data_IF_881051432466
#
_entry.id   IF_881051432466
#
_cell.length_a   1.000
_cell.length_b   1.000
_cell.length_c   1.000
_cell.angle_alpha   90.00
_cell.angle_beta   90.00
_cell.angle_gamma   90.00
#
_symmetry.space_group_name_H-M   'P 1'
#
loop_
_entity.id
_entity.type
_entity.pdbx_description
1 polymer ?
#
# COMPACT_ATOMS: atom_id res chain seq x y z
N UNK A 1 -10.76 -11.24 -30.53
CA UNK A 1 -12.33 -11.31 -29.60
C UNK A 1 -11.71 -11.21 -28.00
N UNK A 2 -10.94 -11.57 -27.87
CA UNK A 2 -10.10 -11.21 -26.22
C UNK A 2 -10.24 -9.94 -25.92
N UNK A 3 -9.33 -8.95 -26.72
CA UNK A 3 -9.32 -7.40 -26.41
C UNK A 3 -10.76 -6.58 -26.63
N UNK A 4 -11.81 -7.24 -27.49
CA UNK A 4 -13.34 -6.24 -27.01
C UNK A 4 -13.65 -6.72 -25.65
N UNK A 5 -13.39 -8.13 -25.64
CA UNK A 5 -14.09 -8.55 -24.30
C UNK A 5 -13.45 -7.47 -23.31
N UNK A 6 -11.99 -7.45 -22.74
CA UNK A 6 -11.18 -6.59 -22.09
C UNK A 6 -11.65 -4.99 -22.36
N UNK A 7 -11.79 -4.30 -23.03
CA UNK A 7 -12.64 -2.98 -23.43
C UNK A 7 -14.12 -3.07 -22.81
N UNK A 8 -14.66 -3.97 -23.14
CA UNK A 8 -16.19 -3.91 -22.39
C UNK A 8 -16.13 -4.13 -21.40
N UNK A 9 -15.62 -5.46 -20.52
CA UNK A 9 -15.37 -5.04 -19.13
C UNK A 9 -14.89 -4.24 -18.51
N UNK A 10 -13.74 -3.63 -18.67
CA UNK A 10 -12.73 -2.38 -18.68
C UNK A 10 -13.97 -1.47 -18.64
N UNK A 11 -14.89 -1.24 -19.56
CA UNK A 11 -15.98 0.23 -19.08
C UNK A 11 -17.14 -0.12 -18.15
N UNK A 12 -17.42 -1.36 -18.53
CA UNK A 12 -18.41 -1.84 -17.48
C UNK A 12 -17.89 -1.21 -15.76
N UNK A 13 -16.59 -1.72 -15.42
CA UNK A 13 -16.22 -1.91 -14.28
C UNK A 13 -16.05 -0.27 -13.97
N UNK A 14 -15.66 0.52 -14.66
CA UNK A 14 -15.33 2.40 -14.98
C UNK A 14 -16.68 2.91 -14.80
N UNK A 15 -18.07 2.43 -15.41
CA UNK A 15 -19.09 3.21 -15.24
C UNK A 15 -19.75 2.70 -13.82
N UNK A 16 -19.57 1.63 -13.36
CA UNK A 16 -19.99 1.36 -11.96
C UNK A 16 -18.76 1.88 -10.74
N UNK A 17 -17.81 2.43 -11.27
CA UNK A 17 -16.83 3.31 -10.21
C UNK A 17 -17.46 4.62 -10.21
N UNK A 18 -17.64 5.01 -11.34
CA UNK A 18 -18.31 6.58 -11.77
C UNK A 18 -19.38 6.77 -11.35
N UNK A 19 -20.52 5.73 -10.58
CA UNK A 19 -21.52 5.53 -10.67
C UNK A 19 -21.69 6.39 -8.94
N UNK A 20 -20.72 6.12 -8.27
CA UNK A 20 -20.07 7.06 -7.36
C UNK A 20 -20.82 8.92 -7.30
N UNK A 21 -19.70 9.15 -8.12
CA UNK A 21 -20.31 10.82 -8.49
C UNK A 21 -21.34 11.32 -8.68
N UNK A 22 -22.64 10.58 -9.07
CA UNK A 22 -23.52 10.32 -9.83
C UNK A 22 -24.74 10.81 -8.38
N UNK A 23 -24.29 9.59 -7.40
CA UNK A 23 -24.94 9.46 -5.89
C UNK A 23 -24.54 8.26 -5.31
N UNK A 24 -24.93 8.05 -4.03
CA UNK A 24 -24.45 6.64 -3.37
C UNK A 24 -25.42 5.82 -3.76
N UNK A 25 -24.58 5.03 -4.72
CA UNK A 25 -25.84 3.82 -5.67
C UNK A 25 -24.88 2.49 -5.03
N UNK A 26 -26.24 1.66 -5.86
CA UNK A 26 -25.81 -0.11 -5.35
C UNK A 26 -24.95 -0.58 -6.68
N UNK A 27 -24.70 0.64 -7.30
CA UNK A 27 -23.67 -0.36 -8.68
C UNK A 27 -22.07 0.55 -7.92
N UNK A 28 -22.13 1.41 -7.15
CA UNK A 28 -20.61 1.50 -6.96
C UNK A 28 -20.47 0.66 -5.64
N UNK A 29 -21.70 -0.24 -4.95
CA UNK A 29 -21.74 -0.72 -3.40
C UNK A 29 -21.06 -2.32 -4.19
N UNK A 30 -21.68 -2.45 -5.52
CA UNK A 30 -21.49 -3.83 -6.27
C UNK A 30 -19.50 -3.82 -6.59
N UNK A 31 -19.21 -2.29 -7.21
CA UNK A 31 -18.04 -2.87 -7.61
C UNK A 31 -16.90 -3.00 -6.76
N UNK A 32 -16.86 -2.18 -5.61
CA UNK A 32 -16.64 -2.06 -4.41
C UNK A 32 -15.87 -3.78 -3.63
N UNK A 33 -17.88 -3.93 -3.57
CA UNK A 33 -17.74 -5.50 -2.73
C UNK A 33 -16.71 -6.67 -3.99
N UNK A 34 -17.42 -6.24 -5.30
CA UNK A 34 -16.76 -7.11 -6.21
C UNK A 34 -14.43 -6.76 -6.11
N UNK A 35 -14.23 -5.48 -5.68
CA UNK A 35 -12.50 -5.24 -5.73
C UNK A 35 -12.07 -5.97 -4.44
N UNK A 36 -13.09 -5.90 -3.11
CA UNK A 36 -12.60 -6.27 -2.20
C UNK A 36 -12.91 -7.66 -1.52
N UNK A 37 -13.71 -8.57 -2.73
CA UNK A 37 -14.13 -9.23 -2.77
C UNK A 37 -12.83 -10.11 -2.97
N UNK A 38 -12.20 -9.67 -4.44
CA UNK A 38 -11.73 -10.42 -5.57
C UNK A 38 -10.37 -10.64 -4.62
N UNK A 39 -10.00 -8.94 -3.89
CA UNK A 39 -8.49 -9.17 -3.26
C UNK A 39 -8.54 -10.11 -1.94
N UNK A 40 -9.51 -10.27 -1.26
CA UNK A 40 -9.80 -11.37 -0.04
C UNK A 40 -9.66 -12.48 -0.65
N UNK A 41 -10.44 -12.89 -1.95
CA UNK A 41 -10.38 -14.10 -2.28
C UNK A 41 -9.38 -14.83 -2.78
N UNK A 42 -8.02 -14.17 -3.40
CA UNK A 42 -7.03 -14.44 -4.06
C UNK A 42 -5.89 -14.23 -2.63
N UNK A 43 -6.02 -13.20 -1.66
CA UNK A 43 -5.46 -13.95 -0.04
C UNK A 43 -6.11 -15.27 0.20
N UNK A 44 -7.10 -15.99 0.59
CA UNK A 44 -7.54 -16.86 0.78
C UNK A 44 -6.83 -18.23 0.00
N UNK A 45 -6.98 -18.25 -1.44
CA UNK A 45 -6.64 -19.02 -2.17
C UNK A 45 -5.30 -19.42 -1.90
N UNK A 46 -4.19 -17.79 -1.96
CA UNK A 46 -3.21 -18.02 -1.38
C UNK A 46 -2.33 -18.90 0.05
N UNK A 47 -3.50 -18.78 0.94
CA UNK A 47 -3.61 -18.88 2.25
C UNK A 47 -3.89 -20.64 2.14
N UNK A 48 -4.53 -20.78 1.53
CA UNK A 48 -4.95 -22.29 1.43
C UNK A 48 -3.89 -23.20 0.73
N UNK A 49 -3.20 -22.19 -0.50
CA UNK A 49 -1.99 -23.11 -1.13
C UNK A 49 -0.67 -23.03 -0.27
N UNK A 50 -0.31 -22.39 0.17
CA UNK A 50 0.57 -22.31 1.78
C UNK A 50 0.20 -23.24 2.50
N UNK A 51 -0.64 -23.54 3.21
CA UNK A 51 -1.29 -24.22 3.92
C UNK A 51 -1.40 -26.00 3.31
N UNK A 52 -1.96 -26.01 2.38
CA UNK A 52 -2.18 -27.25 1.98
C UNK A 52 -0.81 -27.97 1.23
N UNK A 53 -0.54 -27.32 0.11
CA UNK A 53 0.93 -27.37 -0.50
C UNK A 53 2.36 -27.45 -0.01
N UNK A 54 2.10 -26.27 0.65
CA UNK A 54 3.78 -25.64 1.15
C UNK A 54 3.60 -26.28 2.67
N UNK A 55 3.10 -26.33 3.34
CA UNK A 55 3.49 -27.29 5.08
C UNK A 55 2.54 -28.41 5.27
N UNK A 56 1.25 -28.80 4.55
CA UNK A 56 1.00 -29.92 4.92
C UNK A 56 1.13 -31.37 4.27
N UNK A 57 1.51 -30.86 2.94
CA UNK A 57 1.96 -31.84 1.96
C UNK A 57 3.44 -32.48 2.24
N UNK A 58 4.51 -31.59 2.69
CA UNK A 58 5.83 -31.70 3.07
C UNK A 58 6.10 -32.64 4.60
N UNK A 59 5.02 -31.64 5.66
CA UNK A 59 5.08 -32.48 6.74
C UNK A 59 4.75 -33.85 7.16
N UNK A 60 3.60 -34.37 5.57
CA UNK A 60 3.51 -35.68 5.62
C UNK A 60 4.50 -36.84 4.94
N UNK A 61 4.97 -35.90 4.01
CA UNK A 61 6.00 -36.97 2.88
C UNK A 61 7.85 -36.53 3.00
N UNK A 62 8.04 -36.13 4.04
CA UNK A 62 9.34 -36.04 4.28
C UNK A 62 9.77 -37.11 5.19
N UNK A 63 10.85 -37.40 4.39
CA UNK A 63 11.60 -38.54 5.14
C UNK A 63 12.50 -38.57 5.86
N UNK A 64 13.16 -37.24 6.46
CA UNK A 64 13.93 -36.43 7.93
C UNK A 64 12.94 -36.24 8.79
N UNK A 65 12.99 -36.60 9.63
CA UNK A 65 12.14 -36.16 10.75
C UNK A 65 12.41 -35.22 11.68
N UNK A 66 13.98 -34.41 11.39
CA UNK A 66 14.23 -33.42 11.84
C UNK A 66 13.62 -32.02 11.08
N UNK A 67 13.23 -32.04 9.43
CA UNK A 67 12.75 -31.19 8.78
C UNK A 67 11.18 -31.51 8.97
N UNK A 68 10.20 -32.28 9.33
CA UNK A 68 9.36 -32.87 10.03
C UNK A 68 8.35 -31.86 10.74
N UNK A 69 9.98 -31.41 12.12
CA UNK A 69 9.70 -31.31 13.13
C UNK A 69 9.61 -29.63 13.00
N UNK A 70 10.17 -29.05 12.25
CA UNK A 70 10.07 -27.52 11.32
C UNK A 70 8.89 -27.43 10.80
N UNK A 71 7.56 -27.79 10.16
CA UNK A 71 6.79 -27.69 9.37
C UNK A 71 5.65 -27.74 10.75
N UNK A 72 5.69 -28.23 12.02
CA UNK A 72 5.22 -28.44 12.98
C UNK A 72 4.65 -27.05 13.64
N UNK A 73 5.67 -26.28 14.03
CA UNK A 73 5.57 -24.87 14.36
C UNK A 73 4.67 -24.10 13.52
N UNK A 74 4.43 -23.69 12.14
CA UNK A 74 3.66 -22.96 11.10
C UNK A 74 2.08 -23.83 11.38
N UNK A 75 2.06 -24.93 11.36
CA UNK A 75 0.75 -25.69 11.54
C UNK A 75 0.22 -25.80 12.74
N UNK A 76 0.55 -25.33 13.45
CA UNK A 76 0.63 -25.36 15.43
C UNK A 76 -0.23 -23.87 15.48
N UNK A 77 0.48 -22.75 14.84
CA UNK A 77 0.01 -21.20 14.80
C UNK A 77 -0.54 -21.29 13.99
N UNK A 78 -1.19 -21.98 12.94
CA UNK A 78 -2.22 -22.07 12.06
C UNK A 78 -3.50 -22.27 12.48
N UNK A 79 -3.51 -23.73 13.18
CA UNK A 79 -4.77 -24.14 13.80
C UNK A 79 -4.89 -23.11 15.14
N UNK A 80 -4.23 -22.28 15.64
CA UNK A 80 -4.35 -21.40 17.28
C UNK A 80 -4.91 -20.42 16.68
N UNK A 81 -4.74 -20.35 15.09
CA UNK A 81 -5.54 -19.15 14.05
C UNK A 81 -7.09 -19.30 14.51
N UNK A 82 -6.97 -20.24 13.90
CA UNK A 82 -8.24 -21.14 13.33
C UNK A 82 -9.12 -20.78 14.43
N UNK A 83 -8.74 -21.58 15.69
CA UNK A 83 -9.66 -21.42 16.89
C UNK A 83 -10.24 -19.73 17.10
N UNK A 84 -9.89 -18.47 17.05
CA UNK A 84 -10.26 -17.79 17.13
C UNK A 84 -11.04 -17.06 16.08
N UNK A 85 -11.21 -17.92 15.28
CA UNK A 85 -12.54 -17.47 14.27
C UNK A 85 -13.98 -17.30 14.59
N UNK A 86 -14.49 -18.57 15.68
CA UNK A 86 -14.88 -18.60 16.31
C UNK A 86 -15.85 -17.39 17.41
N UNK A 87 -17.08 -17.16 17.61
CA UNK A 87 -17.25 -16.33 18.70
C UNK A 87 -17.40 -16.59 20.04
N UNK A 88 -16.87 -15.81 20.64
CA UNK A 88 -16.66 -16.29 22.21
C UNK A 88 -17.69 -16.71 23.05
N UNK A 89 -18.61 -16.59 22.70
CA UNK A 89 -20.67 -17.32 23.26
C UNK A 89 -20.41 -19.11 23.65
N UNK A 90 -19.47 -19.55 23.48
CA UNK A 90 -19.41 -20.83 23.66
C UNK A 90 -18.06 -21.15 24.76
N UNK A 91 -17.87 -21.41 25.96
CA UNK A 91 -17.34 -22.53 26.68
C UNK A 91 -15.83 -22.16 26.24
N UNK A 92 -15.16 -21.85 24.91
CA UNK A 92 -13.85 -21.30 24.63
C UNK A 92 -13.00 -20.34 24.68
N UNK A 93 -13.52 -19.29 25.69
CA UNK A 93 -12.91 -17.83 25.89
C UNK A 93 -11.94 -18.04 26.60
N UNK A 94 -11.62 -19.11 27.39
CA UNK A 94 -9.87 -19.27 27.61
C UNK A 94 -9.31 -20.26 27.03
N UNK A 95 -9.38 -20.73 25.79
CA UNK A 95 -8.62 -21.30 24.71
C UNK A 95 -8.30 -20.52 23.41
N UNK A 96 -9.22 -19.24 23.60
CA UNK A 96 -9.08 -18.13 22.48
C UNK A 96 -8.01 -17.29 22.79
N UNK A 97 -7.33 -17.48 24.11
CA UNK A 97 -6.48 -16.73 24.57
C UNK A 97 -5.09 -17.12 24.21
N UNK A 98 -5.17 -18.22 23.59
CA UNK A 98 -3.69 -19.20 22.77
C UNK A 98 -3.75 -18.49 21.98
N UNK A 99 -4.86 -18.35 21.08
CA UNK A 99 -4.43 -17.85 19.69
C UNK A 99 -4.18 -16.10 19.67
N UNK A 100 -3.98 -15.67 20.87
CA UNK A 100 -3.62 -14.62 20.38
C UNK A 100 -1.78 -14.26 20.34
N UNK A 101 -1.23 -15.35 20.47
CA UNK A 101 0.00 -15.58 20.47
C UNK A 101 0.26 -15.51 19.22
N UNK A 102 -0.81 -16.25 18.44
CA UNK A 102 -0.35 -16.73 16.75
C UNK A 102 -1.07 -14.81 15.69
N UNK A 103 -2.03 -14.43 16.95
CA UNK A 103 -2.82 -12.96 16.22
C UNK A 103 -1.62 -11.90 16.48
N UNK A 104 -0.55 -12.10 17.84
CA UNK A 104 0.63 -11.15 17.42
C UNK A 104 1.30 -11.49 16.75
N UNK A 105 1.82 -12.56 16.16
CA UNK A 105 3.08 -13.15 15.56
C UNK A 105 2.19 -12.65 14.22
N UNK A 106 1.27 -12.63 13.68
CA UNK A 106 0.88 -12.17 12.22
C UNK A 106 0.88 -10.41 12.53
N UNK A 107 0.56 -9.74 13.35
CA UNK A 107 0.75 -8.10 13.88
C UNK A 107 2.18 -8.01 13.88
N UNK A 108 3.15 -8.83 14.29
CA UNK A 108 4.18 -8.26 14.09
C UNK A 108 5.03 -8.38 13.06
N UNK A 109 4.82 -9.95 12.61
CA UNK A 109 5.23 -9.89 10.94
C UNK A 109 4.21 -8.27 9.58
N UNK A 110 2.99 -8.57 10.02
CA UNK A 110 2.26 -7.49 9.49
C UNK A 110 3.54 -6.11 9.53
N UNK A 111 3.36 -5.74 10.61
CA UNK A 111 4.20 -4.78 11.10
C UNK A 111 5.65 -4.36 10.65
N UNK A 112 6.46 -5.60 10.43
CA UNK A 112 7.71 -5.71 10.10
C UNK A 112 7.63 -5.55 8.45
N UNK A 113 6.56 -5.95 7.96
CA UNK A 113 6.53 -6.04 6.22
C UNK A 113 6.21 -4.65 5.75
N UNK A 114 5.54 -4.06 7.14
CA UNK A 114 4.99 -2.82 6.87
C UNK A 114 5.86 -1.67 6.61
N UNK A 115 6.93 -1.78 8.08
CA UNK A 115 7.93 -1.20 8.09
C UNK A 115 8.82 -1.38 7.24
N UNK A 116 9.13 -2.47 6.59
CA UNK A 116 10.13 -2.93 5.49
C UNK A 116 9.94 -2.36 4.04
N UNK A 117 8.22 -2.62 3.75
CA UNK A 117 8.27 -1.65 2.90
C UNK A 117 8.07 -0.26 2.81
N UNK A 118 8.29 0.81 3.74
CA UNK A 118 7.91 1.61 3.76
C UNK A 118 9.79 2.45 3.55
N UNK A 119 11.09 1.17 4.39
CA UNK A 119 12.21 1.75 4.45
C UNK A 119 12.97 1.50 2.78
N UNK A 120 12.18 0.38 1.93
CA UNK A 120 13.11 0.22 0.90
C UNK A 120 11.82 0.56 -0.29
N UNK A 121 10.43 0.96 -0.04
CA UNK A 121 9.56 1.46 -1.30
C UNK A 121 9.71 3.00 -0.75
N UNK A 122 10.54 3.57 0.12
CA UNK A 122 10.29 5.53 0.22
C UNK A 122 11.60 5.58 0.62
N UNK A 123 12.31 5.39 1.97
CA UNK A 123 13.34 6.13 2.74
C UNK A 123 14.73 5.75 1.96
N UNK A 124 14.75 4.55 1.27
CA UNK A 124 16.33 3.92 1.32
C UNK A 124 16.36 5.04 -0.60
N UNK A 125 15.50 4.73 -1.21
CA UNK A 125 15.61 5.64 -2.80
C UNK A 125 15.54 7.02 -2.42
N UNK A 126 14.78 7.97 -1.08
CA UNK A 126 14.83 9.21 -1.15
C UNK A 126 16.33 9.11 -0.87
N UNK A 127 16.75 8.48 0.08
CA UNK A 127 18.14 9.02 0.22
C UNK A 127 19.18 8.81 -0.56
N UNK A 128 19.41 8.01 -1.44
CA UNK A 128 19.92 7.79 -2.12
C UNK A 128 20.17 8.20 -3.64
N UNK A 129 18.68 9.13 -3.80
CA UNK A 129 18.61 9.82 -4.98
C UNK A 129 18.95 11.88 -4.38
N UNK A 130 18.71 11.43 -2.79
CA UNK A 130 19.19 13.08 -2.27
C UNK A 130 20.72 12.79 -2.31
N UNK A 131 21.21 11.55 -1.97
CA UNK A 131 23.02 11.93 -1.82
C UNK A 131 23.54 12.04 -3.47
N UNK A 132 23.09 11.07 -4.37
CA UNK A 132 23.24 11.72 -5.85
C UNK A 132 23.04 12.88 -6.52
N UNK A 133 22.17 13.25 -6.34
CA UNK A 133 22.06 15.25 -6.32
C UNK A 133 22.88 16.01 -5.79
N UNK A 134 24.03 15.58 -5.43
CA UNK A 134 24.82 16.82 -5.07
C UNK A 134 26.27 16.24 -5.79
N UNK A 135 26.07 16.66 -6.65
CA UNK A 135 27.36 16.06 -7.92
C UNK A 135 27.57 17.44 -8.27
N UNK A 136 29.29 17.37 -8.75
CA UNK A 136 30.11 18.57 -9.55
C UNK A 136 29.61 18.08 -11.34
N UNK A 137 28.76 16.98 -11.43
CA UNK A 137 28.60 16.25 -12.96
C UNK A 137 28.08 17.09 -13.94
N UNK A 138 27.01 17.75 -13.40
CA UNK A 138 26.06 19.10 -14.20
C UNK A 138 26.50 19.96 -13.97
N UNK A 139 27.84 20.65 -13.34
CA UNK A 139 28.17 21.97 -13.38
C UNK A 139 27.88 22.90 -12.20
N UNK A 140 28.12 23.96 -11.89
CA UNK A 140 27.84 24.24 -10.55
C UNK A 140 26.21 24.51 -10.45
N UNK A 141 25.16 24.76 -11.47
CA UNK A 141 24.01 24.80 -11.38
C UNK A 141 23.10 23.68 -10.78
N UNK A 142 23.74 22.17 -11.08
CA UNK A 142 23.27 20.83 -10.95
C UNK A 142 23.95 21.07 -9.25
N UNK A 143 25.13 21.28 -8.82
CA UNK A 143 25.52 21.03 -7.44
C UNK A 143 24.45 22.38 -6.15
N UNK A 144 23.99 23.67 -7.46
CA UNK A 144 22.76 24.33 -6.34
C UNK A 144 21.76 23.37 -6.29
N UNK A 145 20.99 22.59 -7.02
CA UNK A 145 20.25 21.96 -7.53
C UNK A 145 19.89 21.15 -6.39
N UNK A 146 21.37 20.16 -6.45
CA UNK A 146 21.91 19.16 -5.24
C UNK A 146 21.63 19.23 -4.17
N UNK A 147 22.20 20.52 -3.77
CA UNK A 147 22.32 21.31 -2.35
C UNK A 147 20.74 21.54 -2.17
N UNK A 148 19.87 22.65 -2.88
CA UNK A 148 19.02 23.20 -2.41
C UNK A 148 17.74 21.68 -2.42
N UNK A 149 17.71 20.37 -2.88
CA UNK A 149 17.18 19.13 -2.39
C UNK A 149 17.67 18.39 -1.07
N UNK A 150 18.73 18.61 -1.38
CA UNK A 150 19.39 17.86 0.54
C UNK A 150 19.21 18.88 1.47
N UNK A 151 19.10 19.56 1.83
CA UNK A 151 18.77 21.32 2.04
C UNK A 151 17.03 21.06 2.61
N UNK A 152 16.31 21.14 1.60
CA UNK A 152 14.95 20.73 1.60
C UNK A 152 13.95 19.71 2.09
N UNK A 153 14.76 18.59 1.35
CA UNK A 153 14.88 17.52 2.52
C UNK A 153 14.87 16.84 3.80
N UNK A 154 16.35 17.85 4.35
CA UNK A 154 16.28 17.72 5.79
C UNK A 154 15.91 18.69 6.28
N UNK A 155 15.80 20.22 6.20
CA UNK A 155 14.71 21.06 6.85
C UNK A 155 13.11 20.21 6.89
N UNK A 156 12.42 19.64 5.76
CA UNK A 156 11.74 19.03 6.01
C UNK A 156 11.19 17.86 6.74
N UNK A 157 11.99 17.23 6.82
CA UNK A 157 12.24 15.67 7.91
C UNK A 157 12.77 16.13 9.47
N UNK A 158 12.83 17.28 9.40
CA UNK A 158 13.08 18.06 11.10
C UNK A 158 11.91 18.28 11.52
N UNK A 159 10.79 19.04 10.65
CA UNK A 159 9.73 20.05 11.13
C UNK A 159 8.96 18.57 11.39
N UNK A 160 9.09 17.05 10.71
CA UNK A 160 8.17 15.94 11.33
C UNK A 160 9.06 15.54 12.60
N UNK A 161 10.74 15.57 12.85
CA UNK A 161 10.97 14.80 13.84
C UNK A 161 11.12 15.58 15.16
N UNK A 162 10.89 16.97 15.03
CA UNK A 162 10.47 17.88 16.00
C UNK A 162 9.41 17.98 16.75
N UNK A 163 8.71 17.03 16.87
CA UNK A 163 7.36 16.66 17.58
C UNK A 163 7.69 16.60 18.73
N UNK A 164 8.52 17.46 19.67
CA UNK A 164 7.91 17.82 21.08
C UNK A 164 7.44 18.73 21.46
N UNK A 165 6.60 18.56 22.60
CA UNK A 165 5.18 19.74 23.03
C UNK A 165 5.95 21.29 23.40
N UNK A 166 5.44 22.17 22.65
CA UNK A 166 5.42 23.39 23.13
C UNK A 166 6.57 24.29 24.07
N UNK A 167 7.47 23.54 24.48
CA UNK A 167 8.28 24.69 25.56
C UNK A 167 9.39 24.62 24.61
N UNK A 168 10.62 24.26 23.39
CA UNK A 168 11.49 24.82 22.71
C UNK A 168 11.16 26.07 21.99
N UNK A 169 10.29 26.74 22.25
CA UNK A 169 9.62 28.06 21.63
C UNK A 169 10.52 28.99 21.95
N UNK A 170 11.59 29.25 22.61
CA UNK A 170 12.39 30.26 22.73
C UNK A 170 13.47 30.84 22.30
N UNK A 171 13.54 29.96 20.61
CA UNK A 171 14.81 30.54 20.03
C UNK A 171 14.00 31.14 19.08
N UNK A 172 15.03 32.27 18.60
CA UNK A 172 14.73 32.89 17.36
C UNK A 172 14.91 31.98 15.89
N UNK A 173 16.40 31.14 16.45
CA UNK A 173 16.34 30.48 15.43
C UNK A 173 15.26 28.93 15.16
N UNK A 174 14.94 28.92 16.62
CA UNK A 174 14.20 27.48 16.41
C UNK A 174 12.86 27.37 15.52
N UNK A 175 12.30 29.35 15.41
CA UNK A 175 11.21 29.70 14.67
C UNK A 175 11.45 29.65 13.04
N UNK A 176 12.58 30.42 13.21
CA UNK A 176 13.32 30.13 11.42
C UNK A 176 13.41 29.01 10.71
N UNK A 177 13.57 27.89 11.08
CA UNK A 177 13.63 26.55 10.95
C UNK A 177 12.59 26.10 10.40
N UNK A 178 11.51 26.14 11.80
CA UNK A 178 9.98 25.89 11.48
C UNK A 178 9.64 26.21 10.57
N UNK A 179 9.37 27.31 10.41
CA UNK A 179 8.53 28.24 9.75
C UNK A 179 9.16 27.56 7.81
N UNK A 180 10.37 27.54 7.65
CA UNK A 180 11.16 27.88 6.45
C UNK A 180 10.49 26.03 6.10
N UNK A 181 10.85 25.11 6.72
CA UNK A 181 9.90 24.08 6.90
C UNK A 181 8.40 23.87 6.22
N UNK A 182 7.50 24.28 7.46
CA UNK A 182 6.77 24.66 6.95
C UNK A 182 5.99 24.98 5.80
N UNK A 183 6.91 25.92 4.91
CA UNK A 183 6.70 26.37 3.57
C UNK A 183 6.95 25.36 2.79
N UNK A 184 8.37 24.57 3.01
CA UNK A 184 8.53 23.64 1.99
C UNK A 184 7.73 22.43 2.03
N UNK A 185 6.69 21.95 2.96
CA UNK A 185 6.07 21.50 3.32
C UNK A 185 5.02 21.55 2.58
N UNK A 186 4.11 22.72 2.45
CA UNK A 186 3.53 23.72 1.79
C UNK A 186 3.46 22.95 0.07
N UNK A 187 4.57 23.90 -0.45
CA UNK A 187 5.38 23.55 -1.73
C UNK A 187 4.82 22.27 -1.99
N UNK A 188 5.59 21.23 -1.09
CA UNK A 188 5.40 20.03 -1.58
C UNK A 188 4.16 19.33 -1.25
N UNK A 189 3.41 19.52 -0.63
CA UNK A 189 2.20 18.82 -0.64
C UNK A 189 1.50 19.46 -1.49
N UNK A 190 1.69 20.66 -2.15
CA UNK A 190 0.83 21.78 -3.68
C UNK A 190 1.41 20.98 -4.50
N UNK A 191 2.26 20.11 -4.98
CA UNK A 191 3.24 19.93 -6.24
C UNK A 191 2.42 18.14 -6.37
N UNK A 192 2.66 17.81 -4.76
CA UNK A 192 1.76 16.37 -4.70
C UNK A 192 0.31 15.79 -5.25
N UNK A 193 -0.34 17.15 -4.74
CA UNK A 193 -1.47 16.99 -4.86
C UNK A 193 -2.08 18.00 -6.51
N UNK A 194 -1.04 18.60 -7.47
CA UNK A 194 -1.45 19.08 -8.43
C UNK A 194 -1.20 17.80 -9.27
N UNK A 195 -0.10 17.60 -8.87
CA UNK A 195 0.07 15.53 -9.53
C UNK A 195 -0.81 15.02 -9.73
N UNK A 196 -1.92 14.74 -8.32
CA UNK A 196 -2.79 13.89 -7.90
C UNK A 196 -4.31 13.81 -8.94
N UNK A 197 -4.01 15.51 -8.99
CA UNK A 197 -5.62 16.08 -10.15
C UNK A 197 -4.55 15.79 -10.94
N UNK A 198 -3.98 15.94 -11.83
CA UNK A 198 -3.64 15.80 -13.50
C UNK A 198 -3.60 14.35 -13.61
N UNK A 199 -2.91 13.73 -12.61
CA UNK A 199 -3.25 12.09 -13.13
C UNK A 199 -4.60 11.35 -13.06
N UNK A 200 -5.56 11.94 -12.07
CA UNK A 200 -6.79 11.61 -11.98
C UNK A 200 -7.33 12.21 -13.21
N UNK A 201 -7.22 13.35 -13.65
CA UNK A 201 -7.86 13.59 -15.41
C UNK A 201 -7.36 13.26 -16.08
N UNK A 202 -6.12 12.75 -16.41
CA UNK A 202 -5.50 11.73 -17.16
C UNK A 202 -6.02 10.51 -17.12
N UNK A 203 -6.23 9.77 -16.00
CA UNK A 203 -6.71 8.60 -15.78
C UNK A 203 -8.58 9.18 -16.51
N UNK A 204 -9.26 10.00 -16.36
CA UNK A 204 -10.50 10.33 -16.56
C UNK A 204 -10.52 10.40 -17.98
N UNK A 205 -9.88 10.84 -18.80
CA UNK A 205 -9.44 11.52 -20.31
C UNK A 205 -9.39 9.73 -21.18
N UNK A 206 -8.57 8.95 -20.46
CA UNK A 206 -7.96 7.50 -20.98
C UNK A 206 -9.34 6.82 -20.52
N UNK A 207 -10.37 7.12 -19.92
CA UNK A 207 -11.34 6.06 -19.34
C UNK A 207 -12.62 6.68 -20.37
N UNK A 208 -12.71 7.78 -20.75
CA UNK A 208 -13.73 8.23 -21.71
C UNK A 208 -12.92 8.17 -23.58
N UNK A 209 -11.64 8.24 -23.81
CA UNK A 209 -11.32 7.20 -24.39
C UNK A 209 -12.00 5.94 -25.09
N UNK A 210 -11.69 5.23 -24.04
CA UNK A 210 -12.18 3.69 -23.91
C UNK A 210 -13.55 3.48 -24.34
N UNK A 211 -14.01 4.77 -23.94
CA UNK A 211 -15.80 4.16 -23.86
C UNK A 211 -16.13 4.74 -25.23
N UNK A 212 -15.53 5.68 -26.01
CA UNK A 212 -15.50 6.27 -27.39
C UNK A 212 -15.51 4.89 -28.27
N UNK A 213 -14.21 4.78 -28.12
CA UNK A 213 -13.62 3.10 -28.60
C UNK A 213 -14.92 2.02 -28.51
N UNK A 214 -15.18 1.69 -27.47
CA UNK A 214 -16.16 1.04 -27.63
C UNK A 214 -17.51 1.19 -28.22
N UNK A 215 -17.86 2.51 -28.25
CA UNK A 215 -19.26 2.84 -29.24
C UNK A 215 -18.80 2.68 -30.61
N UNK A 216 -17.45 3.56 -30.94
CA UNK A 216 -17.74 2.82 -32.79
C UNK A 216 -16.97 1.71 -32.90
N UNK A 217 -16.34 0.99 -31.96
CA UNK A 217 -15.99 -0.54 -32.39
C UNK A 217 -17.47 -1.11 -32.45
N UNK A 218 -18.39 -0.70 -31.65
CA UNK A 218 -20.03 -1.56 -32.02
C UNK A 218 -21.12 -0.81 -33.00
N UNK A 219 -20.62 0.76 -33.54
CA UNK A 219 -21.58 1.24 -34.58
C UNK A 219 -20.99 0.91 -36.07
N UNK A 220 -19.90 -0.08 -35.58
CA UNK A 220 -19.52 -0.43 -37.13
C UNK A 220 -18.13 0.20 -38.52
N UNK A 221 -17.68 1.54 -37.51
CA UNK A 221 -17.10 2.21 -38.60
C UNK A 221 -15.86 1.49 -38.28
N UNK A 222 -15.41 0.96 -39.14
CA UNK A 222 -13.92 -0.02 -39.09
C UNK A 222 -13.28 0.93 -39.40
#
# INVERSE_FOLDING_TARGET
>A
MDETLGLVAGAIVTLLIFSYLLKDSVLYRWALALLVGSATGYALGTAVDFVLRRWIRPALQSPDSTTQVGYIVPLLLGALLLLKGFPPRRLMGRIATIGNLSLGFLVGVGAAVAVSGALTGTLIPQVLATGAAVTFENGIMGLIQGLVLALGTSVTLLVFTVRRPAQADASIWGRFWRTLGHFFLAVALGVAFAGAITSGLTALVQRVMQIIELITKVTGNT
#
